data_IF_275547048450
#
_entry.id   IF_275547048450
#
_cell.length_a   1.000
_cell.length_b   1.000
_cell.length_c   1.000
_cell.angle_alpha   90.00
_cell.angle_beta   90.00
_cell.angle_gamma   90.00
#
_symmetry.space_group_name_H-M   'P 1'
#
loop_
_entity.id
_entity.type
_entity.pdbx_description
1 polymer ?
#
# COMPACT_ATOMS: atom_id res chain seq x y z
N UNK A 1 -2.39 -8.20 2.26
CA UNK A 1 -2.45 -8.16 0.82
C UNK A 1 -1.01 -8.15 0.53
N UNK A 2 -0.12 -8.18 1.52
CA UNK A 2 0.98 -8.63 1.04
C UNK A 2 1.72 -9.96 0.71
N UNK A 3 2.58 -9.89 -0.14
CA UNK A 3 3.00 -11.78 -1.02
C UNK A 3 4.20 -11.49 -0.06
N UNK A 4 4.32 -12.31 0.63
CA UNK A 4 5.93 -12.49 1.06
C UNK A 4 6.97 -13.37 0.03
N UNK A 5 7.54 -12.95 0.09
CA UNK A 5 9.33 -13.86 -0.69
C UNK A 5 8.85 -15.24 -0.73
N UNK A 6 8.90 -15.97 -1.61
CA UNK A 6 8.83 -17.33 -1.86
C UNK A 6 7.33 -17.70 -2.14
N UNK A 7 6.19 -17.00 -2.19
CA UNK A 7 4.75 -17.36 -2.55
C UNK A 7 5.06 -17.02 -4.42
N UNK A 8 5.71 -16.51 -5.14
CA UNK A 8 5.61 -16.33 -6.48
C UNK A 8 7.24 -16.84 -6.50
N UNK A 9 6.98 -17.01 -7.87
CA UNK A 9 8.28 -17.56 -8.42
C UNK A 9 8.88 -16.03 -8.80
N UNK A 10 10.48 -16.21 -9.06
CA UNK A 10 11.12 -15.58 -9.78
C UNK A 10 10.68 -14.56 -11.38
N UNK A 11 10.02 -15.84 -11.71
CA UNK A 11 9.52 -15.28 -13.30
C UNK A 11 8.64 -14.33 -13.11
N UNK A 12 7.59 -15.01 -12.09
CA UNK A 12 6.37 -14.28 -12.05
C UNK A 12 6.90 -12.76 -11.54
N UNK A 13 7.70 -12.76 -10.75
CA UNK A 13 8.22 -11.65 -9.93
C UNK A 13 9.21 -10.62 -11.02
N UNK A 14 9.75 -10.75 -11.91
CA UNK A 14 10.68 -10.32 -12.87
C UNK A 14 9.10 -10.22 -13.87
N UNK A 15 8.26 -10.34 -14.53
CA UNK A 15 6.65 -10.04 -15.23
C UNK A 15 6.08 -8.70 -14.65
N UNK A 16 6.28 -9.00 -13.31
CA UNK A 16 5.43 -8.05 -12.38
C UNK A 16 6.34 -6.32 -12.57
N UNK A 17 7.29 -6.46 -12.41
CA UNK A 17 8.73 -5.93 -12.59
C UNK A 17 8.88 -5.35 -13.84
N UNK A 18 8.51 -5.89 -14.91
CA UNK A 18 8.66 -5.28 -16.22
C UNK A 18 7.30 -4.23 -16.81
N UNK A 19 6.25 -4.85 -15.87
CA UNK A 19 5.15 -3.40 -15.95
C UNK A 19 4.98 -2.72 -14.86
N UNK A 20 5.81 -2.73 -13.90
CA UNK A 20 5.89 -1.67 -12.78
C UNK A 20 7.24 -0.42 -12.86
N UNK A 21 8.21 -1.18 -14.06
CA UNK A 21 9.60 -0.59 -14.16
C UNK A 21 8.89 0.84 -15.03
N UNK A 22 7.83 0.62 -16.24
CA UNK A 22 7.40 1.58 -16.68
C UNK A 22 6.36 2.93 -15.90
N UNK A 23 5.30 1.78 -15.37
CA UNK A 23 4.38 2.45 -14.52
C UNK A 23 5.35 3.11 -13.63
N UNK A 24 5.96 3.37 -12.99
CA UNK A 24 7.28 4.16 -12.28
C UNK A 24 7.59 4.99 -12.85
N UNK A 25 8.34 5.08 -14.37
CA UNK A 25 8.82 5.95 -14.72
C UNK A 25 7.75 6.80 -15.38
N UNK A 26 7.20 6.32 -16.19
CA UNK A 26 5.74 7.85 -15.74
C UNK A 26 4.72 8.29 -15.34
N UNK A 27 4.96 7.57 -13.96
CA UNK A 27 4.39 7.78 -12.79
C UNK A 27 5.37 9.48 -12.30
N UNK A 28 7.00 8.99 -12.28
CA UNK A 28 7.76 10.63 -11.89
C UNK A 28 8.19 11.60 -13.11
N UNK A 29 7.59 11.15 -13.96
CA UNK A 29 7.40 12.09 -15.06
C UNK A 29 6.29 13.03 -15.39
N UNK A 30 5.07 12.41 -15.03
CA UNK A 30 3.58 13.05 -14.62
C UNK A 30 4.00 13.83 -13.66
N UNK A 31 4.32 13.32 -12.13
CA UNK A 31 4.05 14.11 -10.60
C UNK A 31 5.34 15.16 -10.65
N UNK A 32 6.26 14.85 -11.55
CA UNK A 32 7.62 16.15 -11.60
C UNK A 32 7.39 17.07 -12.23
N UNK A 33 5.86 17.23 -13.08
CA UNK A 33 5.50 18.36 -14.10
C UNK A 33 4.29 19.35 -12.80
N UNK A 34 3.69 18.71 -11.97
CA UNK A 34 3.24 19.41 -10.88
C UNK A 34 3.99 19.49 -9.75
N UNK A 35 5.02 18.70 -9.36
CA UNK A 35 5.08 18.99 -7.58
C UNK A 35 5.61 20.30 -7.69
N UNK A 36 5.66 20.77 -6.79
CA UNK A 36 5.73 22.31 -6.41
C UNK A 36 5.73 21.99 -4.77
N UNK A 37 6.09 23.01 -4.03
CA UNK A 37 6.56 23.00 -2.51
C UNK A 37 5.08 22.74 -1.73
N UNK A 38 4.07 22.98 -1.92
CA UNK A 38 2.97 22.03 -1.74
C UNK A 38 2.22 20.79 -2.15
N UNK A 39 2.88 20.00 -2.50
CA UNK A 39 2.70 19.05 -2.86
C UNK A 39 3.40 17.75 -2.37
N UNK A 40 4.80 18.17 -2.35
CA UNK A 40 5.49 17.27 -1.37
C UNK A 40 5.26 17.10 -0.19
N UNK A 41 4.49 18.34 0.89
CA UNK A 41 4.59 17.60 1.80
C UNK A 41 3.24 16.98 1.83
N UNK A 42 2.21 17.03 1.07
CA UNK A 42 0.52 15.95 0.69
C UNK A 42 0.91 14.61 0.69
N UNK A 43 2.02 14.40 -0.15
CA UNK A 43 2.75 13.19 -0.80
C UNK A 43 3.16 12.67 0.22
N UNK A 44 4.44 13.32 1.28
CA UNK A 44 4.92 12.32 2.69
C UNK A 44 3.52 12.51 3.39
N UNK A 45 2.68 13.23 3.61
CA UNK A 45 1.90 12.79 4.67
C UNK A 45 0.45 11.79 3.96
N UNK A 46 0.60 11.27 2.51
CA UNK A 46 -0.02 10.74 2.27
C UNK A 46 0.37 9.16 1.64
N UNK A 47 1.91 8.99 1.36
CA UNK A 47 2.43 7.81 2.01
C UNK A 47 2.83 7.44 3.44
N UNK A 48 2.98 8.11 4.54
CA UNK A 48 2.89 7.91 5.84
C UNK A 48 1.29 7.28 6.20
N UNK A 49 0.40 7.98 5.57
CA UNK A 49 -1.09 7.63 5.96
C UNK A 49 -1.29 6.01 5.38
N UNK A 50 -0.81 5.66 4.29
CA UNK A 50 -1.01 4.76 3.30
C UNK A 50 -0.43 3.76 4.08
N UNK A 51 1.22 3.90 4.75
CA UNK A 51 1.82 2.84 5.76
C UNK A 51 1.09 2.85 7.01
N UNK A 52 0.50 3.83 7.44
CA UNK A 52 0.31 3.67 9.28
C UNK A 52 -1.49 2.84 8.82
N UNK A 53 -2.07 2.79 8.14
CA UNK A 53 -3.60 2.67 7.94
C UNK A 53 -3.16 1.20 7.77
N UNK A 54 -2.38 0.24 6.99
CA UNK A 54 -2.07 -0.99 6.20
C UNK A 54 -1.65 -1.22 8.22
N UNK A 55 -1.24 -1.20 8.81
CA UNK A 55 -0.92 -1.79 10.51
C UNK A 55 -2.49 -1.92 11.15
N UNK A 56 -3.21 -0.98 10.58
CA UNK A 56 -4.95 -1.90 11.26
C UNK A 56 -5.41 -3.16 11.00
N UNK A 57 -4.75 -4.16 11.11
CA UNK A 57 -5.41 -5.27 10.70
C UNK A 57 -6.54 -5.63 11.75
N UNK A 58 -7.67 -6.34 10.97
CA UNK A 58 -8.98 -6.63 10.88
C UNK A 58 -8.97 -8.38 11.09
N UNK A 59 -10.06 -8.56 12.25
CA UNK A 59 -9.93 -10.08 11.95
C UNK A 59 -10.54 -10.09 11.11
N UNK A 60 -11.18 -11.44 9.85
CA UNK A 60 -11.64 -11.86 9.02
C UNK A 60 -12.13 -13.12 9.54
N UNK A 61 -13.38 -14.05 8.99
CA UNK A 61 -13.91 -15.01 9.43
C UNK A 61 -12.89 -16.48 8.67
N UNK A 62 -12.59 -17.31 9.40
CA UNK A 62 -11.59 -18.38 9.16
C UNK A 62 -10.06 -18.06 10.17
N UNK A 63 -9.91 -17.38 10.34
CA UNK A 63 -8.72 -17.21 11.96
C UNK A 63 -7.43 -16.20 10.63
N UNK A 64 -7.97 -15.58 10.15
CA UNK A 64 -7.37 -14.20 8.93
C UNK A 64 -7.16 -13.21 9.23
N UNK A 65 -6.68 -12.81 8.59
CA UNK A 65 -6.77 -10.90 8.72
C UNK A 65 -6.31 -9.81 7.40
N UNK A 66 -7.20 -8.61 7.60
CA UNK A 66 -6.90 -7.91 6.18
C UNK A 66 -6.70 -6.45 7.23
N UNK A 67 -6.80 -5.67 5.89
CA UNK A 67 -6.49 -4.62 6.15
C UNK A 67 -6.82 -3.62 5.22
N UNK A 68 -7.11 -2.49 5.41
CA UNK A 68 -7.15 -1.39 4.36
C UNK A 68 -5.57 -0.63 4.02
N UNK A 69 -5.55 -0.33 2.77
CA UNK A 69 -4.14 0.14 2.06
C UNK A 69 -4.29 2.04 2.17
N UNK A 70 -5.31 2.55 1.93
CA UNK A 70 -5.39 3.96 1.89
C UNK A 70 -4.85 4.65 0.15
N UNK A 71 -5.10 3.51 -0.69
CA UNK A 71 -4.25 4.24 -2.34
C UNK A 71 -5.52 4.54 -2.86
N UNK A 72 -7.14 4.36 -2.43
CA UNK A 72 -8.24 4.63 -2.94
C UNK A 72 -8.17 6.23 -2.37
N UNK A 73 -8.15 6.89 -1.37
CA UNK A 73 -7.90 8.10 -0.76
C UNK A 73 -6.63 8.99 -1.47
N UNK A 74 -5.56 8.34 -1.40
CA UNK A 74 -4.72 8.75 -2.53
C UNK A 74 -4.60 9.20 -3.76
N UNK A 75 -5.39 8.29 -4.08
CA UNK A 75 -6.08 8.49 -5.46
C UNK A 75 -7.01 9.35 -6.27
N UNK A 76 -8.13 9.61 -5.24
CA UNK A 76 -8.95 10.80 -5.09
C UNK A 76 -8.16 11.83 -4.53
N UNK A 77 -7.37 11.98 -4.05
CA UNK A 77 -6.90 13.58 -3.22
C UNK A 77 -5.31 13.90 -4.17
N UNK A 78 -4.75 12.90 -4.58
CA UNK A 78 -3.70 13.50 -5.07
C UNK A 78 -3.59 12.75 -7.15
N UNK A 79 -4.37 12.25 -7.22
CA UNK A 79 -4.58 11.55 -8.58
C UNK A 79 -3.73 10.22 -8.39
N UNK A 80 -3.59 9.40 -9.56
CA UNK A 80 -3.36 8.15 -9.49
C UNK A 80 -1.90 8.37 -9.30
N UNK A 81 -1.45 8.60 -10.47
CA UNK A 81 0.63 8.97 -10.22
C UNK A 81 0.93 9.27 -9.48
N UNK A 82 0.66 9.99 -8.47
CA UNK A 82 1.17 10.37 -7.11
C UNK A 82 0.54 9.70 -5.83
N UNK A 83 -0.62 8.68 -5.99
CA UNK A 83 -0.76 7.49 -5.13
C UNK A 83 -0.05 6.17 -5.45
N UNK A 84 0.41 6.27 -6.52
CA UNK A 84 1.19 5.15 -7.01
C UNK A 84 2.75 5.59 -6.21
N UNK A 85 3.28 6.33 -6.57
CA UNK A 85 4.49 6.60 -5.79
C UNK A 85 4.50 6.67 -4.39
N UNK A 86 3.07 7.30 -3.39
CA UNK A 86 2.95 7.36 -2.13
C UNK A 86 2.93 5.82 -1.39
N UNK A 87 2.29 5.04 -2.29
CA UNK A 87 2.26 3.82 -2.12
C UNK A 87 3.25 2.69 -2.19
N UNK A 88 3.68 3.14 -3.25
CA UNK A 88 5.45 2.37 -3.43
C UNK A 88 6.62 2.88 -2.70
N UNK A 89 6.40 3.73 -1.84
CA UNK A 89 6.80 4.25 -0.36
C UNK A 89 6.55 3.54 0.64
N UNK A 90 5.53 3.68 0.62
CA UNK A 90 5.30 2.76 1.83
C UNK A 90 5.41 1.60 2.00
N UNK A 91 4.87 0.73 0.69
CA UNK A 91 5.32 -0.88 0.64
C UNK A 91 7.01 -1.43 0.74
N UNK A 92 7.44 0.00 0.15
CA UNK A 92 9.04 -0.57 0.02
C UNK A 92 9.83 -0.42 1.47
N UNK A 93 9.10 1.01 2.36
CA UNK A 93 9.59 1.21 3.56
C UNK A 93 9.40 -0.41 4.39
N UNK A 94 7.83 -0.83 4.17
CA UNK A 94 7.39 -2.17 4.99
C UNK A 94 8.78 -2.79 4.79
N UNK A 95 8.56 -3.21 3.23
CA UNK A 95 9.42 -4.53 2.69
C UNK A 95 11.11 -4.74 3.27
N UNK A 96 11.34 -3.17 3.85
CA UNK A 96 13.01 -2.89 4.12
C UNK A 96 13.48 -3.17 5.49
N UNK A 97 12.31 -2.23 6.11
CA UNK A 97 12.61 -2.30 7.71
C UNK A 97 11.49 -2.90 8.75
N UNK A 98 10.28 -3.64 7.99
CA UNK A 98 10.12 -4.54 8.84
C UNK A 98 9.36 -5.83 8.42
N UNK A 99 10.01 -6.10 6.84
CA UNK A 99 9.75 -7.84 6.63
C UNK A 99 8.59 -7.63 6.05
N UNK A 100 7.69 -6.93 6.44
CA UNK A 100 6.06 -6.80 5.35
C UNK A 100 6.14 -6.78 3.71
N UNK A 101 5.72 -7.79 3.63
CA UNK A 101 5.79 -8.70 2.20
C UNK A 101 7.26 -8.71 1.62
N UNK A 102 7.60 -9.01 0.50
CA UNK A 102 8.97 -9.26 0.45
C UNK A 102 9.89 -8.35 -0.68
N UNK A 103 11.16 -8.63 -0.82
CA UNK A 103 11.79 -7.80 -2.05
C UNK A 103 11.68 -8.36 -3.23
N UNK A 104 11.86 -9.47 -3.89
CA UNK A 104 11.45 -10.33 -4.62
C UNK A 104 10.03 -10.09 -5.06
N UNK A 105 8.68 -9.72 -4.19
CA UNK A 105 7.64 -9.55 -4.76
C UNK A 105 7.27 -8.15 -4.51
N UNK A 106 8.22 -7.31 -4.09
CA UNK A 106 7.74 -5.63 -4.39
C UNK A 106 7.03 -5.38 -5.49
N UNK A 107 7.89 -5.53 -6.54
CA UNK A 107 7.27 -5.24 -7.53
C UNK A 107 5.68 -5.68 -8.09
N UNK A 108 5.45 -6.83 -7.65
CA UNK A 108 4.10 -7.65 -7.43
C UNK A 108 3.05 -6.72 -6.59
N UNK A 109 3.91 -6.37 -5.16
CA UNK A 109 2.98 -5.95 -4.32
C UNK A 109 2.75 -4.37 -4.58
N UNK A 110 3.48 -3.75 -5.81
CA UNK A 110 3.59 -2.47 -6.11
C UNK A 110 2.35 -2.55 -7.15
N UNK A 111 2.33 -3.53 -7.99
CA UNK A 111 1.56 -3.94 -9.11
C UNK A 111 -0.08 -3.73 -8.50
N UNK A 112 -0.37 -4.80 -7.56
CA UNK A 112 -1.58 -4.76 -7.02
C UNK A 112 -1.92 -3.57 -6.35
N UNK A 113 -1.33 -3.25 -5.43
CA UNK A 113 -1.39 -2.23 -4.42
C UNK A 113 -1.52 -0.68 -4.70
N UNK A 114 -0.11 -0.60 -5.23
CA UNK A 114 0.37 1.10 -5.86
C UNK A 114 -0.14 1.36 -7.05
N UNK A 115 -0.35 0.48 -8.24
CA UNK A 115 -0.63 0.53 -9.47
C UNK A 115 -2.57 0.22 -9.72
N UNK A 116 -2.97 -1.12 -9.57
CA UNK A 116 -4.27 -1.74 -9.94
C UNK A 116 -5.62 -0.58 -8.84
N UNK A 117 -4.74 -0.61 -7.70
CA UNK A 117 -6.00 -0.40 -6.58
C UNK A 117 -6.42 1.38 -6.64
N UNK A 118 -5.24 1.58 -7.39
CA UNK A 118 -5.64 3.44 -7.26
C UNK A 118 -6.19 3.88 -8.51
N UNK A 119 -5.00 3.16 -9.76
CA UNK A 119 -5.95 3.45 -10.87
C UNK A 119 -7.50 3.31 -10.81
N UNK A 120 -8.05 1.84 -10.76
CA UNK A 120 -9.17 1.45 -10.47
C UNK A 120 -9.96 2.15 -9.54
N UNK A 121 -9.94 2.77 -8.46
CA UNK A 121 -10.09 3.67 -7.61
C UNK A 121 -11.10 4.98 -8.04
N UNK A 122 -9.91 5.88 -8.63
CA UNK A 122 -9.54 6.43 -9.37
C UNK A 122 -10.76 6.92 -10.69
N UNK A 123 -10.96 5.49 -11.79
CA UNK A 123 -11.98 5.84 -12.53
C UNK A 123 -13.32 5.56 -12.25
N UNK A 124 -13.34 4.53 -11.11
CA UNK A 124 -14.61 4.48 -10.63
C UNK A 124 -15.40 6.11 -9.94
N UNK A 125 -14.36 6.84 -9.22
CA UNK A 125 -14.38 8.21 -8.50
C UNK A 125 -14.99 8.69 -9.54
N UNK A 126 -14.38 9.01 -10.52
CA UNK A 126 -14.55 9.75 -11.86
C UNK A 126 -15.81 9.24 -12.49
N UNK A 127 -16.54 8.19 -13.01
CA UNK A 127 -17.79 7.70 -13.00
C UNK A 127 -18.79 8.07 -12.40
N UNK A 128 -18.55 8.18 -11.31
CA UNK A 128 -19.41 8.56 -10.19
C UNK A 128 -19.82 9.54 -10.06
N UNK A 129 -18.50 10.77 -9.69
CA UNK A 129 -18.25 12.34 -9.50
C UNK A 129 -18.88 13.00 -10.60
N UNK A 130 -18.06 12.63 -11.28
CA UNK A 130 -17.81 13.79 -13.16
C UNK A 130 -17.56 14.75 -12.84
N UNK A 131 -18.22 16.00 -13.40
CA UNK A 131 -17.84 16.99 -13.39
C UNK A 131 -19.09 17.38 -11.92
N UNK A 132 -19.03 16.98 -11.08
CA UNK A 132 -19.83 17.57 -9.95
C UNK A 132 -18.96 18.67 -8.95
N UNK A 133 -20.07 19.52 -8.65
CA UNK A 133 -19.57 20.67 -7.38
C UNK A 133 -18.78 19.94 -6.31
N UNK A 134 -17.15 20.36 -5.91
CA UNK A 134 -16.34 19.74 -4.79
C UNK A 134 -17.16 19.50 -3.72
N UNK A 135 -18.16 20.10 -3.24
CA UNK A 135 -18.83 19.36 -2.38
C UNK A 135 -20.30 18.90 -2.26
N UNK A 136 -20.41 17.86 -3.67
CA UNK A 136 -21.46 17.59 -3.73
C UNK A 136 -21.25 15.75 -3.56
N UNK A 137 -22.57 15.89 -2.67
CA UNK A 137 -22.39 14.13 -2.08
C UNK A 137 -22.12 13.02 -3.50
N UNK A 138 -22.25 12.71 -4.45
CA UNK A 138 -21.26 12.12 -5.54
C UNK A 138 -19.62 11.93 -5.04
N UNK A 139 -19.58 12.73 -4.87
CA UNK A 139 -17.89 12.81 -4.47
C UNK A 139 -17.41 11.98 -3.76
N UNK A 140 -17.58 11.55 -2.17
CA UNK A 140 -17.19 10.92 -1.05
C UNK A 140 -18.36 9.71 -1.49
N UNK A 141 -19.28 9.33 -1.93
CA UNK A 141 -19.66 8.38 -2.27
C UNK A 141 -19.16 8.07 -3.63
N UNK A 142 -18.73 8.58 -4.63
CA UNK A 142 -17.79 8.02 -5.86
C UNK A 142 -16.52 7.56 -5.53
N UNK A 143 -15.67 8.46 -4.49
CA UNK A 143 -14.48 7.84 -3.65
C UNK A 143 -14.38 6.46 -2.78
N UNK A 144 -15.88 6.43 -1.51
CA UNK A 144 -16.26 5.03 -1.07
C UNK A 144 -16.25 4.23 -2.17
N UNK A 145 -16.71 4.12 -3.33
CA UNK A 145 -17.32 2.77 -4.10
C UNK A 145 -15.94 2.93 -4.72
N UNK A 146 -15.08 3.74 -4.97
CA UNK A 146 -13.77 3.82 -5.96
C UNK A 146 -12.97 3.01 -4.54
N UNK A 147 -12.89 2.96 -3.66
CA UNK A 147 -12.19 2.07 -2.69
C UNK A 147 -12.31 0.77 -2.70
N UNK A 148 -13.64 0.92 -2.29
CA UNK A 148 -13.94 -0.57 -2.08
C UNK A 148 -13.49 -1.56 -3.45
N UNK A 149 -14.05 -1.13 -4.61
CA UNK A 149 -13.55 -1.42 -5.87
C UNK A 149 -12.03 -1.40 -6.12
N UNK A 150 -11.59 -0.46 -6.07
CA UNK A 150 -10.02 -0.52 -6.41
C UNK A 150 -9.26 -1.73 -5.31
N UNK A 151 -9.48 -1.91 -4.29
CA UNK A 151 -9.03 -2.95 -3.09
C UNK A 151 -9.30 -4.26 -3.91
N UNK A 152 -10.72 -4.33 -3.77
CA UNK A 152 -11.23 -5.65 -4.63
C UNK A 152 -10.82 -6.11 -5.71
N UNK A 153 -10.04 -4.75 -6.68
CA UNK A 153 -9.68 -5.47 -7.72
C UNK A 153 -8.31 -6.14 -7.40
N UNK A 154 -7.57 -5.64 -7.01
CA UNK A 154 -6.30 -5.52 -6.26
C UNK A 154 -5.84 -6.81 -5.74
N UNK A 155 -6.97 -7.03 -5.21
CA UNK A 155 -6.97 -8.71 -4.55
C UNK A 155 -7.00 -9.48 -5.15
N UNK A 156 -8.44 -9.44 -6.26
CA UNK A 156 -8.23 -10.21 -7.38
C UNK A 156 -7.18 -10.09 -7.89
N UNK A 157 -6.37 -9.05 -8.06
CA UNK A 157 -4.93 -9.50 -9.19
C UNK A 157 -4.07 -10.52 -7.92
N UNK A 158 -3.82 -10.14 -6.73
CA UNK A 158 -3.21 -11.26 -5.86
C UNK A 158 -3.61 -12.79 -6.10
N UNK A 159 -4.98 -12.83 -5.96
CA UNK A 159 -5.57 -14.56 -5.88
C UNK A 159 -4.73 -14.81 -7.29
N UNK A 160 -5.03 -14.26 -8.83
CA UNK A 160 -4.82 -14.84 -9.42
C UNK A 160 -3.52 -14.98 -9.71
N UNK A 161 -2.12 -14.10 -9.26
CA UNK A 161 -0.56 -14.34 -9.38
C UNK A 161 -0.73 -15.89 -8.16
N UNK A 162 -1.25 -15.59 -6.86
CA UNK A 162 -0.75 -16.78 -6.26
C UNK A 162 -1.46 -18.32 -6.88
N UNK A 163 -2.67 -18.17 -7.55
CA UNK A 163 -3.70 -19.31 -7.87
C UNK A 163 -2.68 -19.81 -9.14
N UNK A 164 -1.74 -18.76 -9.93
CA UNK A 164 -1.41 -19.36 -11.20
C UNK A 164 0.01 -20.53 -10.85
N UNK A 165 0.63 -19.98 -9.69
CA UNK A 165 2.05 -20.77 -9.36
C UNK A 165 1.71 -22.49 -9.34
N UNK A 166 0.59 -23.12 -8.78
CA UNK A 166 0.73 -24.47 -8.90
C UNK A 166 0.66 -25.15 -10.34
N UNK A 167 0.28 -24.47 -10.92
CA UNK A 167 0.09 -24.89 -12.72
C UNK A 167 1.06 -24.42 -13.52
N UNK A 168 2.26 -23.40 -13.23
CA UNK A 168 2.93 -22.96 -13.96
C UNK A 168 4.41 -23.52 -13.54
N UNK A 169 4.55 -23.51 -12.44
CA UNK A 169 5.70 -23.92 -11.73
C UNK A 169 5.28 -25.12 -10.69
N UNK A 170 5.89 -26.51 -11.13
CA UNK A 170 5.90 -27.44 -10.32
C UNK A 170 7.19 -28.65 -10.90
N UNK A 171 7.15 -29.40 -10.08
CA UNK A 171 7.91 -30.70 -10.05
C UNK A 171 7.18 -31.23 -10.78
N UNK A 172 8.87 -32.30 -11.18
CA UNK A 172 7.89 -33.53 -12.80
C UNK A 172 6.63 -34.33 -12.23
N UNK A 173 6.65 -34.50 -10.90
CA UNK A 173 5.62 -35.22 -9.86
C UNK A 173 3.96 -34.50 -9.41
N UNK A 174 4.51 -33.17 -10.12
CA UNK A 174 3.08 -32.00 -10.21
C UNK A 174 3.20 -31.69 -8.64
N UNK A 175 4.36 -31.79 -7.66
CA UNK A 175 4.22 -30.92 -6.49
C UNK A 175 4.53 -29.21 -6.51
N UNK A 176 3.96 -28.55 -5.99
CA UNK A 176 4.00 -26.59 -6.92
C UNK A 176 5.50 -26.27 -5.88
N UNK A 177 6.18 -25.64 -6.40
CA UNK A 177 7.35 -24.87 -6.07
C UNK A 177 7.51 -23.60 -5.12
N UNK A 178 6.14 -23.04 -5.87
CA UNK A 178 5.45 -21.90 -4.57
C UNK A 178 4.54 -21.88 -4.19
N UNK A 179 3.62 -20.76 -4.31
CA UNK A 179 2.33 -20.96 -3.58
C UNK A 179 1.88 -22.01 -3.72
N UNK A 180 1.44 -23.16 -3.27
CA UNK A 180 0.51 -24.45 -3.25
C UNK A 180 -0.93 -24.25 -3.62
N UNK A 181 -1.33 -23.03 -3.39
CA UNK A 181 -3.44 -23.11 -3.31
C UNK A 181 -3.51 -22.78 -5.45
N UNK A 182 -4.22 -23.75 -5.80
CA UNK A 182 -4.54 -23.17 -6.92
C UNK A 182 -5.78 -22.17 -7.50
N UNK A 183 -5.68 -21.65 -8.37
CA UNK A 183 -6.86 -20.83 -8.42
C UNK A 183 -8.64 -20.85 -7.74
N UNK A 184 -8.91 -22.10 -7.75
CA UNK A 184 -10.17 -22.08 -7.55
C UNK A 184 -9.76 -22.04 -5.68
N UNK A 185 -9.26 -21.91 -5.28
CA UNK A 185 -8.87 -21.59 -3.78
C UNK A 185 -8.22 -20.23 -3.79
N UNK A 186 -7.25 -19.52 -4.32
CA UNK A 186 -6.79 -18.37 -4.29
C UNK A 186 -7.34 -17.36 -4.18
N UNK A 187 -8.20 -17.34 -5.51
CA UNK A 187 -8.85 -16.48 -5.69
C UNK A 187 -10.24 -16.05 -5.28
N UNK A 188 -11.01 -17.57 -4.82
CA UNK A 188 -11.87 -16.81 -3.56
C UNK A 188 -12.18 -16.93 -2.42
N UNK A 189 -10.45 -17.09 -1.70
CA UNK A 189 -9.78 -16.51 -0.11
C UNK A 189 -9.84 -14.91 -0.58
N UNK A 190 -9.14 -14.79 -1.45
CA UNK A 190 -8.62 -13.18 -1.46
C UNK A 190 -10.13 -12.71 -1.90
N UNK A 191 -10.85 -12.86 -2.79
CA UNK A 191 -12.11 -11.98 -2.56
C UNK A 191 -13.15 -11.70 -1.70
N UNK A 192 -13.42 -13.28 -1.08
CA UNK A 192 -14.01 -13.27 0.27
C UNK A 192 -13.74 -12.06 0.99
N UNK A 193 -12.59 -12.22 1.38
CA UNK A 193 -12.28 -11.33 2.76
C UNK A 193 -11.89 -9.94 2.38
N UNK A 194 -11.60 -9.51 1.22
CA UNK A 194 -11.94 -8.18 0.45
C UNK A 194 -13.71 -7.88 0.06
N UNK A 195 -13.66 -8.34 -0.29
CA UNK A 195 -15.46 -7.94 -0.48
C UNK A 195 -16.18 -7.60 0.19
N UNK A 196 -16.12 -8.62 1.69
CA UNK A 196 -16.80 -8.49 2.73
C UNK A 196 -16.42 -7.48 4.13
N UNK A 197 -14.95 -7.50 3.94
CA UNK A 197 -14.43 -6.65 5.17
C UNK A 197 -13.40 -5.31 4.59
N UNK A 198 -11.93 -6.31 4.17
CA UNK A 198 -11.36 -5.06 3.79
C UNK A 198 -11.67 -4.26 2.04
N UNK A 199 -12.75 -4.36 1.68
CA UNK A 199 -12.93 -3.59 0.65
C UNK A 199 -14.45 -2.20 1.35
N UNK A 200 -14.99 -3.04 2.02
CA UNK A 200 -15.77 -2.07 2.55
C UNK A 200 -15.11 -1.27 3.63
N UNK A 201 -13.89 -1.15 4.13
CA UNK A 201 -13.16 -0.48 5.51
C UNK A 201 -12.57 0.30 4.37
N UNK A 202 -12.05 -0.30 2.71
CA UNK A 202 -11.17 0.84 2.48
C UNK A 202 -11.95 1.84 1.67
N UNK A 203 -13.29 1.08 1.39
CA UNK A 203 -14.50 2.40 0.96
C UNK A 203 -14.66 3.19 1.56
N UNK A 204 -15.08 2.55 3.29
CA UNK A 204 -15.55 3.57 4.09
C UNK A 204 -14.55 4.82 4.70
N UNK A 205 -13.38 4.04 5.18
CA UNK A 205 -12.40 5.19 5.26
C UNK A 205 -12.32 6.40 4.26
N UNK A 206 -11.82 6.23 2.63
CA UNK A 206 -11.96 7.01 1.96
C UNK A 206 -13.10 7.76 1.80
N UNK A 207 -14.67 7.30 1.53
CA UNK A 207 -15.39 8.60 1.67
C UNK A 207 -15.55 8.94 2.72
N UNK A 208 -15.15 8.89 4.22
CA UNK A 208 -15.57 9.63 5.48
C UNK A 208 -14.57 10.73 5.43
N UNK A 209 -13.17 10.56 4.91
CA UNK A 209 -11.91 11.21 4.59
C UNK A 209 -12.06 12.48 3.53
N UNK A 210 -12.75 12.26 2.68
CA UNK A 210 -13.35 12.80 1.30
C UNK A 210 -14.45 13.65 2.00
N UNK A 211 -15.61 13.33 3.07
CA UNK A 211 -16.08 14.27 3.17
C UNK A 211 -15.87 15.03 4.10
N UNK A 212 -14.97 14.45 5.51
CA UNK A 212 -14.59 15.21 6.25
C UNK A 212 -13.29 16.15 5.68
N UNK A 213 -12.98 16.26 4.29
CA UNK A 213 -12.05 17.07 3.51
C UNK A 213 -13.09 18.40 3.02
N UNK A 214 -14.36 17.92 2.10
CA UNK A 214 -15.44 18.45 1.66
C UNK A 214 -15.23 20.16 2.77
N UNK A 215 -15.55 19.16 4.44
CA UNK A 215 -16.00 19.55 4.97
C UNK A 215 -15.22 21.20 5.85
N UNK A 216 -13.84 20.63 5.62
CA UNK A 216 -13.06 21.24 6.43
C UNK A 216 -12.20 22.14 5.23
N UNK A 217 -11.45 21.74 4.12
CA UNK A 217 -11.28 22.76 3.24
C UNK A 217 -11.08 21.97 1.46
N UNK A 218 -11.82 22.39 0.64
CA UNK A 218 -12.43 21.47 0.02
C UNK A 218 -11.85 21.86 -1.40
N UNK A 219 -10.75 22.76 -1.16
CA UNK A 219 -9.75 23.08 -2.05
C UNK A 219 -8.43 22.21 -2.04
N UNK A 220 -8.62 21.17 -1.02
CA UNK A 220 -7.83 20.03 -1.09
C UNK A 220 -8.05 19.31 -1.77
N UNK A 221 -9.10 19.01 -2.37
CA UNK A 221 -10.19 18.04 -3.58
C UNK A 221 -9.76 18.76 -4.97
N UNK A 222 -8.71 19.46 -4.92
CA UNK A 222 -8.50 20.34 -6.26
C UNK A 222 -6.82 20.99 -6.03
N UNK A 223 -6.29 20.13 -6.21
CA UNK A 223 -4.41 20.01 -6.12
C UNK A 223 -4.33 20.60 -7.52
N UNK A 224 -4.73 20.70 -8.55
CA UNK A 224 -4.93 21.10 -10.28
C UNK A 224 -4.78 22.32 -10.17
N UNK A 225 -6.01 23.01 -9.14
CA UNK A 225 -6.23 24.34 -9.35
C UNK A 225 -5.21 25.16 -8.87
N UNK A 226 -4.31 25.96 -9.81
CA UNK A 226 -3.45 26.51 -9.50
C UNK A 226 -3.14 27.93 -8.06
N UNK A 227 -3.51 27.33 -7.29
CA UNK A 227 -3.41 28.16 -6.03
C UNK A 227 -1.99 28.04 -5.35
N UNK A 228 -0.99 29.10 -5.63
CA UNK A 228 0.12 29.06 -4.94
C UNK A 228 -0.16 29.01 -3.24
N UNK A 229 -0.82 28.71 -2.37
CA UNK A 229 -1.04 29.13 -1.28
C UNK A 229 -1.03 27.97 -0.37
N UNK A 230 -0.31 27.82 0.24
CA UNK A 230 0.23 26.39 0.99
C UNK A 230 -1.27 25.99 1.96
N UNK A 231 -1.52 24.46 1.80
CA UNK A 231 -3.03 24.72 2.72
C UNK A 231 -2.94 24.65 3.96
N UNK A 232 -3.68 25.74 4.73
CA UNK A 232 -4.31 25.75 5.46
C UNK A 232 -4.59 24.21 7.05
N UNK A 233 -5.36 23.28 6.04
CA UNK A 233 -5.44 21.91 6.48
C UNK A 233 -4.37 21.11 6.48
N UNK A 234 -3.04 21.57 5.74
CA UNK A 234 -1.96 20.67 6.22
C UNK A 234 -1.50 20.00 7.65
N UNK A 235 -1.71 20.93 8.85
CA UNK A 235 -1.54 20.77 9.75
C UNK A 235 -2.09 19.31 10.63
N UNK A 236 -3.83 19.74 10.14
CA UNK A 236 -4.50 19.14 11.16
C UNK A 236 -3.99 17.82 10.32
N UNK A 237 -4.05 17.20 9.37
CA UNK A 237 -3.71 16.02 8.72
C UNK A 237 -2.66 15.49 8.97
N UNK A 238 -1.62 16.32 10.03
CA UNK A 238 -0.26 15.42 10.51
C UNK A 238 -1.15 15.27 11.75
N UNK A 239 -1.90 16.05 12.54
CA UNK A 239 -2.49 15.51 13.73
C UNK A 239 -3.26 14.18 14.02
N UNK A 240 -4.05 14.28 12.71
CA UNK A 240 -5.15 13.18 12.61
C UNK A 240 -3.71 12.19 12.48
N UNK A 241 -3.22 12.11 11.48
CA UNK A 241 -1.99 10.95 11.35
C UNK A 241 -1.23 10.92 12.69
N UNK A 242 -1.02 11.95 13.25
CA UNK A 242 -0.10 11.28 14.66
C UNK A 242 -1.29 10.33 15.62
N UNK A 243 -2.68 10.97 16.15
CA UNK A 243 -3.41 10.14 16.13
C UNK A 243 -3.72 8.77 15.49
N UNK A 244 -3.56 8.61 14.67
CA UNK A 244 -3.38 6.96 13.93
C UNK A 244 -2.59 6.39 14.41
N UNK A 245 -1.64 6.53 14.53
CA UNK A 245 -0.25 6.08 15.16
C UNK A 245 -0.44 5.65 16.34
N UNK A 246 -0.81 6.61 17.35
CA UNK A 246 -1.13 6.31 18.61
C UNK A 246 -2.14 5.43 18.99
N UNK A 247 -2.85 5.18 17.88
CA UNK A 247 -4.14 3.97 17.91
C UNK A 247 -3.39 2.87 17.30
N UNK A 248 -2.37 2.79 16.71
CA UNK A 248 -2.03 1.56 15.62
C UNK A 248 -1.79 0.23 16.19
N UNK A 249 -1.73 0.58 18.14
CA UNK A 249 -1.71 -0.95 18.43
C UNK A 249 -3.12 -1.76 18.50
N UNK A 250 -4.31 -1.00 18.03
CA UNK A 250 -5.39 -1.50 17.81
C UNK A 250 -5.42 -3.09 16.55
N UNK A 251 -4.23 -2.46 15.92
CA UNK A 251 -4.08 -3.80 14.61
C UNK A 251 -3.38 -5.15 15.57
N UNK A 252 -2.88 -4.71 16.58
CA UNK A 252 -2.47 -6.87 17.56
C UNK A 252 -3.75 -7.46 18.34
N UNK A 253 -4.63 -6.58 18.43
CA UNK A 253 -5.90 -7.65 19.00
C UNK A 253 -6.43 -8.17 17.72
N UNK A 254 -6.08 -8.30 15.97
CA UNK A 254 -6.48 -9.33 15.21
C UNK A 254 -5.79 -10.02 15.35
N UNK A 255 -5.89 -11.83 15.84
CA UNK A 255 -4.96 -12.64 15.77
C UNK A 255 -5.20 -13.31 14.75
N UNK A 256 -3.76 -13.60 14.05
CA UNK A 256 -3.71 -14.84 13.10
C UNK A 256 -3.08 -14.08 12.23
N UNK A 257 -2.72 -14.75 10.96
CA UNK A 257 -2.07 -14.41 9.67
C UNK A 257 -2.70 -13.74 8.55
N UNK A 258 -2.74 -12.82 7.68
CA UNK A 258 -3.44 -12.51 6.59
C UNK A 258 -3.28 -14.24 5.40
N UNK A 259 -4.40 -14.26 4.78
CA UNK A 259 -4.34 -15.27 3.87
C UNK A 259 -3.71 -14.91 2.94
N UNK A 260 -2.04 -16.08 2.52
CA UNK A 260 -1.22 -16.18 1.54
C UNK A 260 -0.13 -15.37 2.19
N UNK A 261 0.26 -14.88 3.33
CA UNK A 261 0.95 -14.41 4.16
C UNK A 261 1.50 -15.08 5.00
N UNK A 262 1.58 -16.32 5.20
CA UNK A 262 1.78 -17.19 6.14
C UNK A 262 3.44 -17.96 6.05
N UNK A 263 4.72 -17.50 7.37
CA UNK A 263 5.71 -18.38 7.36
C UNK A 263 5.69 -18.99 7.20
N UNK A 264 7.29 -20.06 7.09
CA UNK A 264 7.49 -21.48 6.40
C UNK A 264 6.74 -22.13 7.28
N UNK A 265 7.05 -22.07 8.91
CA UNK A 265 6.87 -23.27 10.19
C UNK A 265 5.28 -23.22 9.81
N UNK A 266 3.91 -22.12 9.38
CA UNK A 266 2.85 -22.15 9.48
C UNK A 266 2.30 -22.74 8.48
N UNK A 267 3.28 -22.76 7.04
CA UNK A 267 2.66 -23.66 5.73
C UNK A 267 3.59 -24.97 5.99
N UNK A 268 4.37 -25.06 6.75
CA UNK A 268 4.80 -26.90 7.08
C UNK A 268 3.93 -27.31 7.86
N UNK A 269 3.00 -26.22 8.74
CA UNK A 269 2.41 -27.33 10.21
C UNK A 269 0.67 -27.66 9.01
N UNK A 270 0.63 -26.73 8.23
CA UNK A 270 -0.51 -26.48 7.45
C UNK A 270 -0.81 -28.07 6.26
N UNK A 271 0.63 -28.12 5.50
CA UNK A 271 0.56 -29.08 4.52
C UNK A 271 1.58 -30.22 4.82
N UNK A 272 2.16 -30.28 5.63
CA UNK A 272 3.22 -31.62 6.23
C UNK A 272 4.33 -31.18 5.51
N UNK A 273 4.86 -30.24 4.06
CA UNK A 273 5.79 -29.38 3.38
C UNK A 273 6.10 -28.38 3.59
N UNK A 274 7.13 -27.76 3.04
CA UNK A 274 7.78 -26.47 2.37
C UNK A 274 7.68 -26.79 0.91
N UNK A 275 6.49 -25.99 0.19
CA UNK A 275 7.09 -25.84 -1.58
C UNK A 275 8.95 -25.79 -1.20
N UNK A 276 9.69 -26.26 -2.39
CA UNK A 276 11.13 -26.20 -2.53
C UNK A 276 11.71 -24.93 -2.87
N UNK A 277 10.86 -23.91 -3.92
CA UNK A 277 10.96 -22.53 -4.46
C UNK A 277 11.08 -21.32 -3.02
N UNK A 278 9.46 -21.80 -2.41
CA UNK A 278 9.22 -20.92 -1.43
C UNK A 278 10.54 -21.02 -0.24
N UNK A 279 10.82 -22.24 0.30
CA UNK A 279 12.09 -22.43 0.94
C UNK A 279 13.45 -21.72 0.59
N UNK A 280 13.82 -21.71 -1.06
CA UNK A 280 14.99 -20.66 -0.89
C UNK A 280 14.65 -19.39 -1.09
N UNK A 281 13.74 -18.77 -1.11
CA UNK A 281 13.61 -17.46 -1.36
C UNK A 281 13.18 -16.84 0.14
N UNK A 282 12.33 -17.93 1.01
CA UNK A 282 11.55 -16.88 1.76
C UNK A 282 12.91 -16.20 3.07
N UNK A 283 13.84 -16.65 3.08
CA UNK A 283 14.73 -16.06 4.29
C UNK A 283 15.92 -14.60 2.59
N UNK A 284 15.58 -14.45 1.64
CA UNK A 284 16.40 -13.49 0.74
C UNK A 284 16.18 -12.25 1.39
N UNK A 285 15.66 -11.83 2.34
CA UNK A 285 15.79 -10.33 3.22
C UNK A 285 15.83 -10.82 4.99
N UNK A 286 16.86 -11.59 5.43
CA UNK A 286 16.65 -11.78 6.77
C UNK A 286 17.20 -10.82 8.20
N UNK A 287 17.61 -9.10 7.58
CA UNK A 287 18.36 -8.53 7.58
C UNK A 287 17.39 -7.27 8.10
N UNK A 288 15.52 -7.57 8.26
CA UNK A 288 14.79 -6.43 8.47
C UNK A 288 14.92 -6.28 9.89
N UNK A 289 15.63 -4.83 9.93
CA UNK A 289 16.03 -4.02 11.22
C UNK A 289 14.61 -4.54 12.78
N UNK A 290 13.86 -4.69 12.17
CA UNK A 290 12.32 -4.54 13.01
C UNK A 290 10.75 -5.58 12.54
N UNK A 291 12.00 -6.57 12.49
CA UNK A 291 10.44 -8.00 11.62
C UNK A 291 9.26 -8.00 12.65
N UNK A 292 7.96 -7.94 11.73
CA UNK A 292 6.90 -7.91 11.80
C UNK A 292 6.36 -6.44 12.76
N UNK A 293 7.21 -5.99 12.79
CA UNK A 293 6.77 -4.39 13.93
C UNK A 293 7.07 -4.97 15.14
N UNK A 294 7.98 -5.52 15.48
CA UNK A 294 8.43 -5.83 16.70
C UNK A 294 10.11 -5.48 17.21
N UNK A 295 10.07 -4.55 19.09
CA UNK A 295 11.25 -4.49 19.24
C UNK A 295 11.72 -5.98 19.93
N UNK A 296 13.32 -6.15 19.58
CA UNK A 296 13.56 -6.83 20.52
C UNK A 296 13.37 -6.97 21.89
N UNK A 297 13.63 -7.97 22.96
CA UNK A 297 12.83 -8.29 24.38
C UNK A 297 11.38 -7.83 24.66
N UNK A 298 10.75 -7.06 23.40
CA UNK A 298 9.55 -6.71 24.13
C UNK A 298 8.39 -7.57 24.14
N UNK A 299 8.53 -8.88 25.15
CA UNK A 299 7.14 -9.71 24.96
C UNK A 299 5.63 -9.29 25.53
N UNK A 300 5.89 -8.88 26.63
CA UNK A 300 4.17 -8.54 27.41
C UNK A 300 3.66 -7.26 26.72
N UNK A 301 2.21 -7.47 26.61
CA UNK A 301 1.39 -7.08 25.82
C UNK A 301 1.67 -5.25 25.53
N UNK A 302 2.18 -4.44 26.76
CA UNK A 302 1.93 -3.42 26.51
C UNK A 302 3.31 -2.94 26.19
N UNK A 303 4.49 -3.39 26.00
CA UNK A 303 5.47 -3.29 25.53
C UNK A 303 5.86 -3.61 23.50
N UNK A 304 4.57 -4.62 23.63
CA UNK A 304 4.28 -4.79 22.01
C UNK A 304 3.47 -3.43 21.28
N UNK A 305 2.38 -3.20 22.18
CA UNK A 305 1.85 -1.60 21.76
C UNK A 305 2.60 -0.50 21.53
N UNK A 306 3.75 -0.70 22.66
CA UNK A 306 4.85 0.45 22.24
C UNK A 306 5.49 0.48 21.67
N UNK A 307 6.36 -1.01 21.31
CA UNK A 307 6.90 -1.34 20.11
C UNK A 307 6.63 -0.65 18.76
N UNK A 308 4.85 -1.20 18.42
CA UNK A 308 4.16 -1.14 17.60
C UNK A 308 4.30 0.39 17.18
N UNK A 309 4.05 1.23 18.57
CA UNK A 309 3.49 2.69 18.24
C UNK A 309 5.49 3.47 17.56
N UNK A 310 6.26 2.88 18.06
CA UNK A 310 7.68 3.29 17.94
C UNK A 310 8.00 2.90 16.09
N UNK A 311 7.37 1.40 15.97
CA UNK A 311 7.54 0.82 14.66
C UNK A 311 6.72 1.82 13.64
N UNK A 312 5.96 2.33 13.84
CA UNK A 312 4.94 3.38 13.25
C UNK A 312 6.01 4.71 12.63
N UNK A 313 6.65 5.51 13.97
CA UNK A 313 6.90 6.44 14.08
C UNK A 313 7.89 6.14 13.43
N UNK A 314 8.82 5.23 13.41
CA UNK A 314 10.32 5.21 12.31
C UNK A 314 9.41 5.02 11.09
N UNK A 315 8.77 4.11 10.37
CA UNK A 315 8.27 4.01 9.19
C UNK A 315 7.95 5.30 8.65
N UNK A 316 7.29 5.87 9.10
CA UNK A 316 6.68 7.46 8.93
C UNK A 316 8.20 8.49 8.99
N UNK A 317 8.79 8.34 10.14
CA UNK A 317 9.76 9.06 9.71
C UNK A 317 11.02 9.10 8.46
N UNK A 318 10.94 7.61 7.92
CA UNK A 318 11.88 6.95 7.14
C UNK A 318 10.98 7.61 5.86
N UNK A 319 9.59 7.55 6.16
CA UNK A 319 8.80 8.41 4.45
C UNK A 319 9.39 9.37 4.63
N UNK A 320 9.07 10.09 5.72
CA UNK A 320 8.66 11.81 5.59
C UNK A 320 10.62 12.08 5.15
N UNK A 321 11.38 11.29 5.83
CA UNK A 321 13.31 11.43 5.38
C UNK A 321 13.23 11.16 3.82
N UNK A 322 12.41 10.44 3.20
CA UNK A 322 12.93 9.73 1.57
C UNK A 322 12.07 11.19 0.71
N UNK A 323 10.77 11.51 1.17
CA UNK A 323 10.10 12.22 0.47
C UNK A 323 10.86 13.44 0.39
N UNK A 324 11.33 13.92 1.54
CA UNK A 324 12.28 15.31 1.59
C UNK A 324 13.20 15.40 1.21
N UNK A 325 14.33 14.26 1.11
CA UNK A 325 15.46 14.00 -0.17
C UNK A 325 15.14 14.00 -1.63
N UNK A 326 14.12 13.29 -2.15
CA UNK A 326 13.58 13.23 -3.38
C UNK A 326 13.11 14.57 -3.62
N UNK A 327 12.39 15.40 -3.07
CA UNK A 327 12.27 16.83 -2.91
C UNK A 327 13.45 17.58 -3.25
N UNK A 328 14.38 17.50 -2.40
CA UNK A 328 15.81 18.74 -2.59
C UNK A 328 16.73 17.98 -4.13
N UNK A 329 16.42 16.65 -4.77
CA UNK A 329 17.22 16.19 -5.73
C UNK A 329 16.54 17.24 -6.62
N UNK A 330 15.19 17.14 -6.79
CA UNK A 330 14.46 17.40 -7.69
C UNK A 330 14.64 19.57 -7.68
N UNK A 331 14.69 19.97 -6.67
CA UNK A 331 14.76 21.10 -6.63
C UNK A 331 16.54 21.31 -7.44
N UNK A 332 17.31 20.97 -6.85
CA UNK A 332 18.53 21.42 -7.74
C UNK A 332 18.77 21.19 -9.05
N UNK A 333 17.94 20.05 -9.41
CA UNK A 333 18.31 19.77 -11.03
C UNK A 333 17.04 20.81 -11.45
N UNK A 334 16.40 21.31 -11.36
CA UNK A 334 15.58 22.63 -11.81
C UNK A 334 16.59 23.98 -11.77
N UNK A 335 17.10 24.11 -10.91
CA UNK A 335 18.17 25.23 -10.88
C UNK A 335 19.65 25.12 -11.82
N UNK A 336 19.67 23.62 -11.68
CA UNK A 336 21.18 23.98 -12.65
C UNK A 336 20.43 23.59 -14.21
N UNK A 337 19.14 23.39 -14.56
CA UNK A 337 18.37 23.33 -16.02
C UNK A 337 18.54 25.16 -16.64
N UNK A 338 17.98 26.16 -14.97
CA UNK A 338 17.60 27.21 -15.43
C UNK A 338 19.05 28.06 -15.78
N UNK A 339 20.12 27.82 -14.97
CA UNK A 339 21.56 28.15 -15.47
C UNK A 339 22.09 28.15 -16.78
N UNK A 340 21.74 26.71 -16.82
CA UNK A 340 22.32 26.39 -18.96
C UNK A 340 21.26 27.61 -19.78
N UNK A 341 20.38 27.33 -19.49
CA UNK A 341 19.55 28.21 -20.20
C UNK A 341 19.68 30.03 -20.43
N UNK A 342 20.35 30.32 -19.67
CA UNK A 342 20.71 31.56 -19.35
C UNK A 342 22.08 32.21 -19.76
N UNK A 343 22.95 30.78 -19.96
CA UNK A 343 24.23 31.00 -21.29
C UNK A 343 23.85 30.88 -22.53
#
# INVERSE_FOLDING_TARGET
MHIPDGYLSPATCVSCGVLMVPAWVLAARRVRTWLHSRAVPLMACGAAFAFTIMLYNIPVPGGTTAHAVGGGLLAVVLGPWAALICVTIALTIQAFLFGDGGLWTLAANCFNMALVLPFTAYAVYQAVSGASDLRATRRWVGAALGGYVGLTAAATCVGVELGLQPSLFHTANGVPLYCPYPLEIAVPAMLVSHLLLAGPLEGVVTGLVIRALQAADPSLLDLHARSLAPPTGARKLWWALGGLILLSPLGLLARGTAWGEWGIEEVQQMLGYVPAGMQRLAGAWPHAPFPDYALPGMTSSWAAALGYIVCALVGVGAIAALTHVMSRCQMAERAGRSSERTE
#
